data_IF_697077092161
#
_entry.id   IF_697077092161
#
_cell.length_a   1.000
_cell.length_b   1.000
_cell.length_c   1.000
_cell.angle_alpha   90.00
_cell.angle_beta   90.00
_cell.angle_gamma   90.00
#
_symmetry.space_group_name_H-M   'P 1'
#
loop_
_entity.id
_entity.type
_entity.pdbx_description
1 polymer ?
#
# COMPACT_ATOMS: atom_id res chain seq x y z
N UNK A 1 0.57 -4.11 22.28
CA UNK A 1 1.59 -5.07 21.86
C UNK A 1 0.45 -5.44 20.51
N UNK A 2 1.02 -5.19 19.31
CA UNK A 2 0.02 -5.55 18.50
C UNK A 2 -0.13 -7.27 18.45
N UNK A 3 -1.54 -7.61 18.22
CA UNK A 3 -1.96 -9.14 18.54
C UNK A 3 -2.21 -9.35 16.77
N UNK A 4 -2.96 -8.42 15.74
CA UNK A 4 -3.14 -8.98 14.64
C UNK A 4 -2.62 -8.40 13.43
N UNK A 5 -2.32 -8.16 12.05
CA UNK A 5 -2.15 -7.45 11.27
C UNK A 5 -3.04 -7.74 9.93
N UNK A 6 -2.99 -6.51 9.69
CA UNK A 6 -4.38 -6.74 8.52
C UNK A 6 -4.16 -5.69 7.21
N UNK A 7 -3.79 -6.31 5.81
CA UNK A 7 -3.66 -5.17 4.82
C UNK A 7 -5.05 -4.92 4.18
N UNK A 8 -5.08 -3.81 3.76
CA UNK A 8 -6.11 -3.69 2.57
C UNK A 8 -5.54 -3.34 1.56
N UNK A 9 -5.51 -3.94 0.32
CA UNK A 9 -4.83 -3.43 -0.70
C UNK A 9 -3.62 -3.20 -0.76
N UNK A 10 -2.61 -3.67 -0.06
CA UNK A 10 -1.30 -3.62 0.80
C UNK A 10 -0.09 -3.78 -0.41
N UNK A 11 0.52 -2.84 -0.45
CA UNK A 11 1.76 -2.97 -1.48
C UNK A 11 2.94 -4.16 -0.57
N UNK A 12 3.69 -5.25 -1.33
CA UNK A 12 5.05 -5.66 -1.06
C UNK A 12 6.08 -5.21 -1.08
N UNK A 13 6.13 -4.40 -2.36
CA UNK A 13 7.45 -3.87 -2.27
C UNK A 13 7.40 -1.97 -2.52
N UNK A 14 7.93 -1.29 -1.34
CA UNK A 14 7.64 -0.14 -1.36
C UNK A 14 9.24 0.79 -2.65
N UNK A 15 10.02 -0.23 -2.93
CA UNK A 15 11.35 0.42 -3.22
C UNK A 15 10.86 0.42 -4.62
N UNK A 16 10.15 -0.15 -4.92
CA UNK A 16 9.74 -0.41 -6.83
C UNK A 16 8.94 1.20 -6.87
N UNK A 17 8.33 1.59 -5.69
CA UNK A 17 7.99 3.10 -6.49
C UNK A 17 8.49 3.95 -5.92
N UNK A 18 10.21 4.12 -5.62
CA UNK A 18 10.82 5.07 -5.42
C UNK A 18 12.12 5.19 -6.49
N UNK A 19 11.62 4.48 -8.24
CA UNK A 19 12.46 4.29 -8.89
C UNK A 19 12.58 5.76 -9.66
N UNK A 20 13.50 6.85 -9.69
CA UNK A 20 14.12 7.65 -10.06
C UNK A 20 15.16 8.19 -11.26
N UNK A 21 15.31 8.54 -11.95
CA UNK A 21 16.39 8.90 -12.86
C UNK A 21 17.24 9.83 -11.66
N UNK A 22 19.01 10.14 -12.38
CA UNK A 22 19.80 10.70 -11.60
C UNK A 22 19.24 12.01 -11.46
N UNK A 23 18.92 12.43 -12.73
CA UNK A 23 18.33 13.83 -13.18
C UNK A 23 17.34 14.33 -11.87
N UNK A 24 16.40 13.45 -11.87
CA UNK A 24 15.09 13.64 -11.08
C UNK A 24 15.72 13.86 -9.55
N UNK A 25 16.48 12.85 -9.49
CA UNK A 25 16.89 12.49 -8.05
C UNK A 25 17.52 13.88 -7.27
N UNK A 26 18.87 14.92 -8.57
CA UNK A 26 19.34 15.60 -8.21
C UNK A 26 18.64 16.64 -8.04
N UNK A 27 18.13 17.00 -8.85
CA UNK A 27 16.77 17.92 -8.86
C UNK A 27 15.68 17.72 -7.29
N UNK A 28 15.79 16.79 -6.70
CA UNK A 28 14.58 16.54 -5.94
C UNK A 28 15.52 17.16 -4.26
N UNK A 29 16.87 16.49 -4.35
CA UNK A 29 17.82 16.92 -3.63
C UNK A 29 18.02 18.58 -3.26
N UNK A 30 18.58 19.11 -4.40
CA UNK A 30 18.39 20.79 -4.81
C UNK A 30 17.54 21.37 -4.04
N UNK A 31 16.16 20.96 -4.53
CA UNK A 31 15.08 22.16 -4.15
C UNK A 31 14.12 21.25 -2.88
N UNK A 32 14.76 20.32 -2.27
CA UNK A 32 14.41 19.86 -1.50
C UNK A 32 12.46 19.17 -1.43
N UNK A 33 12.03 19.48 -2.24
CA UNK A 33 11.01 19.31 -2.45
C UNK A 33 10.36 18.72 -3.54
N UNK A 34 9.22 18.07 -4.24
CA UNK A 34 9.19 17.71 -5.39
C UNK A 34 7.37 17.60 -5.15
N UNK A 35 6.38 17.65 -6.32
CA UNK A 35 5.14 17.57 -6.03
C UNK A 35 4.49 16.51 -6.78
N UNK A 36 3.48 15.51 -6.36
CA UNK A 36 2.79 14.23 -6.54
C UNK A 36 1.41 14.80 -6.81
N UNK A 37 0.73 15.15 -7.69
CA UNK A 37 -0.73 14.76 -8.42
C UNK A 37 -1.35 14.09 -7.84
N UNK A 38 -2.17 14.12 -7.06
CA UNK A 38 -3.44 13.26 -6.54
C UNK A 38 -4.13 12.99 -7.61
N UNK A 39 -4.39 12.52 -7.99
CA UNK A 39 -5.17 11.68 -9.27
C UNK A 39 -6.85 11.94 -9.37
N UNK A 40 -6.80 11.85 -8.33
CA UNK A 40 -8.52 12.02 -7.61
C UNK A 40 -9.10 13.59 -7.45
N UNK A 41 -8.09 14.06 -6.66
CA UNK A 41 -8.34 15.03 -5.78
C UNK A 41 -7.81 16.49 -6.87
N UNK A 42 -6.72 16.12 -7.16
CA UNK A 42 -5.88 17.14 -8.53
C UNK A 42 -5.01 17.61 -7.48
N UNK A 43 -4.93 17.52 -6.04
CA UNK A 43 -4.15 18.53 -5.19
C UNK A 43 -2.65 17.98 -5.44
N UNK A 44 -1.70 19.17 -5.42
CA UNK A 44 -0.47 18.73 -5.43
C UNK A 44 0.08 18.64 -4.11
N UNK A 45 0.85 17.05 -4.12
CA UNK A 45 1.11 16.72 -2.68
C UNK A 45 2.58 16.96 -2.63
N UNK A 46 2.83 18.00 -1.67
CA UNK A 46 4.84 17.90 -1.16
C UNK A 46 5.28 16.00 -0.51
N UNK A 47 6.49 16.24 -1.36
CA UNK A 47 7.06 15.03 -1.53
C UNK A 47 8.23 15.58 -1.02
N UNK A 48 9.34 15.81 0.60
CA UNK A 48 10.05 16.66 0.90
C UNK A 48 11.32 15.44 0.61
N UNK A 49 12.56 15.85 0.41
CA UNK A 49 14.04 14.45 -0.09
C UNK A 49 14.16 14.49 1.25
N UNK A 50 13.75 14.54 2.20
CA UNK A 50 13.89 13.90 3.89
C UNK A 50 13.46 12.68 3.66
N UNK A 51 12.13 12.28 3.20
CA UNK A 51 11.54 10.98 3.30
C UNK A 51 12.48 9.98 2.53
N UNK A 52 13.31 10.65 0.82
CA UNK A 52 13.86 9.34 0.30
C UNK A 52 15.23 9.47 1.21
N UNK A 53 16.00 10.18 1.71
CA UNK A 53 17.09 9.78 2.45
C UNK A 53 16.70 9.16 3.75
N UNK A 54 15.63 9.10 4.40
CA UNK A 54 15.27 8.60 5.44
C UNK A 54 14.55 7.07 5.12
N UNK A 55 13.93 6.36 3.90
CA UNK A 55 13.99 5.14 3.38
C UNK A 55 15.14 4.30 2.90
N UNK A 56 16.27 5.62 2.54
CA UNK A 56 17.33 4.73 2.13
C UNK A 56 18.37 4.35 3.21
N UNK A 57 18.21 5.18 3.98
CA UNK A 57 19.31 5.21 5.25
C UNK A 57 18.56 3.85 5.69
N UNK A 58 17.37 3.62 5.94
CA UNK A 58 16.45 2.75 6.69
C UNK A 58 16.30 1.26 5.52
N UNK A 59 16.58 1.26 4.39
CA UNK A 59 15.90 0.36 3.73
C UNK A 59 15.85 -1.33 4.34
N UNK A 60 17.27 -2.04 4.76
CA UNK A 60 16.58 -3.28 5.20
C UNK A 60 15.88 -3.32 6.64
N UNK A 61 15.86 -2.24 7.36
CA UNK A 61 14.67 -2.36 8.51
C UNK A 61 13.22 -1.94 7.78
N UNK A 62 12.94 -1.64 6.60
CA UNK A 62 11.56 -0.84 6.09
C UNK A 62 11.54 -2.09 4.73
N UNK A 63 12.29 -2.83 4.52
CA UNK A 63 11.75 -3.79 3.84
C UNK A 63 10.59 -4.77 3.92
N UNK A 64 9.66 -4.62 2.99
CA UNK A 64 8.43 -5.65 3.78
C UNK A 64 8.90 -7.13 3.61
N UNK A 65 9.10 -7.82 2.84
CA UNK A 65 9.28 -8.59 2.56
C UNK A 65 10.04 -9.56 3.62
N UNK A 66 11.51 -8.76 4.24
CA UNK A 66 11.79 -9.20 5.67
C UNK A 66 10.89 -9.27 7.22
N UNK A 67 10.32 -8.04 6.62
CA UNK A 67 9.49 -7.96 7.55
C UNK A 67 8.32 -9.10 8.04
N UNK A 68 7.56 -9.21 6.82
CA UNK A 68 6.26 -10.31 6.83
C UNK A 68 6.81 -11.65 6.70
N UNK A 69 8.44 -12.10 6.37
CA UNK A 69 8.70 -13.29 6.88
C UNK A 69 9.21 -13.28 8.63
N UNK A 70 9.46 -12.66 8.99
CA UNK A 70 9.61 -12.34 10.57
C UNK A 70 8.10 -12.53 11.77
N UNK A 71 6.95 -12.17 10.93
CA UNK A 71 5.66 -11.91 11.47
C UNK A 71 5.65 -13.03 12.06
N UNK A 72 5.32 -13.18 13.27
CA UNK A 72 4.54 -14.71 14.21
C UNK A 72 3.03 -14.36 14.97
N UNK A 73 2.39 -13.61 13.97
CA UNK A 73 1.22 -13.03 14.66
C UNK A 73 0.16 -13.59 13.17
N UNK A 74 -1.37 -13.89 13.74
CA UNK A 74 -2.13 -13.40 12.59
C UNK A 74 -1.84 -12.49 11.46
N UNK A 75 -1.56 -12.38 10.39
CA UNK A 75 -2.39 -11.37 8.99
C UNK A 75 -2.88 -12.25 8.04
N UNK A 76 -3.62 -11.04 8.23
CA UNK A 76 -4.87 -10.88 7.17
C UNK A 76 -4.53 -10.07 6.08
N UNK A 77 -4.87 -11.05 4.51
CA UNK A 77 -4.49 -9.60 3.63
C UNK A 77 -5.56 -10.02 2.65
N UNK A 78 -6.18 -8.78 2.63
CA UNK A 78 -7.20 -8.51 1.77
C UNK A 78 -7.01 -7.74 0.54
N UNK A 79 -7.33 -8.05 -0.68
CA UNK A 79 -6.93 -7.35 -2.44
C UNK A 79 -8.20 -7.43 -2.66
N UNK A 80 -8.41 -6.77 -4.06
CA UNK A 80 -9.32 -6.74 -4.97
C UNK A 80 -8.64 -7.15 -6.00
N UNK A 81 -9.22 -8.35 -7.17
CA UNK A 81 -8.91 -8.63 -8.08
C UNK A 81 -9.07 -7.73 -9.52
N UNK A 82 -9.97 -6.34 -8.97
CA UNK A 82 -9.75 -5.50 -10.01
C UNK A 82 -9.21 -4.03 -9.92
N UNK A 83 -8.53 -4.22 -8.66
CA UNK A 83 -7.12 -2.93 -8.46
C UNK A 83 -5.81 -2.80 -9.68
N UNK A 84 -6.56 -1.77 -9.92
CA UNK A 84 -5.67 -0.98 -11.09
C UNK A 84 -4.37 -0.22 -10.53
N UNK A 85 -4.07 -0.26 -9.28
CA UNK A 85 -3.70 1.00 -8.53
C UNK A 85 -2.55 0.20 -7.73
N UNK A 86 -2.40 -0.83 -7.68
CA UNK A 86 -1.94 -2.02 -6.51
C UNK A 86 -2.37 -3.18 -6.90
N UNK A 87 -1.56 -3.84 -7.51
CA UNK A 87 -1.56 -4.93 -8.66
C UNK A 87 -1.67 -5.80 -7.34
N UNK A 88 -2.51 -7.34 -8.03
CA UNK A 88 -2.83 -8.32 -6.76
C UNK A 88 -1.74 -9.15 -6.34
N UNK A 89 -0.64 -9.28 -7.30
CA UNK A 89 0.55 -9.67 -7.26
C UNK A 89 1.34 -9.39 -6.34
N UNK A 90 1.48 -8.10 -5.72
CA UNK A 90 1.65 -7.55 -4.29
C UNK A 90 1.08 -8.28 -3.00
N UNK A 91 -0.20 -8.78 -2.84
CA UNK A 91 -0.93 -9.24 -1.89
C UNK A 91 -0.51 -11.48 -2.31
N UNK A 92 -0.46 -11.38 -3.63
CA UNK A 92 -0.13 -12.53 -4.08
C UNK A 92 1.58 -13.04 -2.72
N UNK A 93 2.56 -11.67 -3.31
CA UNK A 93 3.46 -11.51 -2.60
C UNK A 93 3.83 -11.68 -1.18
N UNK A 94 2.71 -10.66 -0.64
CA UNK A 94 2.95 -11.10 1.04
C UNK A 94 2.18 -12.03 1.27
N UNK A 95 1.55 -12.54 0.80
CA UNK A 95 0.87 -14.41 1.47
C UNK A 95 2.24 -15.25 0.88
N UNK A 96 2.30 -15.40 -0.14
CA UNK A 96 3.68 -16.28 -0.28
C UNK A 96 4.96 -16.37 0.99
N UNK A 97 5.12 -15.08 1.40
CA UNK A 97 6.24 -14.85 2.27
C UNK A 97 5.88 -14.69 3.69
N UNK A 98 4.66 -14.86 3.91
CA UNK A 98 4.15 -15.16 5.27
C UNK A 98 3.50 -16.98 5.56
N UNK A 99 4.24 -16.72 6.90
CA UNK A 99 4.14 -18.28 7.52
C UNK A 99 2.68 -19.14 8.17
N UNK A 100 2.08 -17.79 8.38
CA UNK A 100 0.55 -17.60 9.09
C UNK A 100 -0.45 -16.75 8.37
N UNK A 101 -0.03 -16.19 7.07
CA UNK A 101 -0.62 -15.50 6.47
C UNK A 101 -2.14 -16.36 5.75
N UNK A 102 -3.71 -15.24 5.92
CA UNK A 102 -4.41 -15.51 4.99
C UNK A 102 -4.83 -14.63 4.06
N UNK A 103 -5.18 -15.11 2.86
CA UNK A 103 -5.01 -14.45 1.58
C UNK A 103 -6.70 -14.44 1.18
N UNK A 104 -7.37 -13.47 1.06
CA UNK A 104 -8.63 -13.00 0.58
C UNK A 104 -9.22 -12.02 -0.36
N UNK A 105 -9.09 -12.81 -1.66
CA UNK A 105 -9.12 -11.62 -2.74
C UNK A 105 -10.70 -11.40 -2.67
N UNK A 106 -11.31 -10.18 -2.94
CA UNK A 106 -12.69 -9.49 -3.19
C UNK A 106 -12.84 -9.37 -4.40
N UNK A 107 -13.83 -10.25 -5.00
CA UNK A 107 -14.02 -10.68 -6.96
C UNK A 107 -14.36 -8.78 -7.38
N UNK A 108 -13.73 -8.43 -8.20
CA UNK A 108 -14.19 -7.08 -9.01
C UNK A 108 -14.09 -5.94 -7.84
N UNK A 109 -13.23 -5.80 -6.20
CA UNK A 109 -13.22 -5.31 -5.99
C UNK A 109 -11.93 -4.16 -6.24
N UNK A 110 -12.08 -2.73 -6.57
CA UNK A 110 -10.97 -1.62 -6.91
C UNK A 110 -10.10 -1.51 -5.46
N UNK A 111 -8.85 -0.79 -5.68
CA UNK A 111 -8.28 0.08 -4.96
C UNK A 111 -8.97 0.20 -3.74
N UNK A 112 -10.18 1.09 -3.69
CA UNK A 112 -10.87 1.60 -2.33
C UNK A 112 -12.10 0.61 -2.47
N UNK A 113 -12.29 -0.30 -2.40
CA UNK A 113 -13.19 -1.55 -2.52
C UNK A 113 -14.49 -0.71 -2.70
N UNK A 114 -14.84 -0.67 -3.72
CA UNK A 114 -16.13 0.67 -4.13
C UNK A 114 -16.83 1.74 -3.43
N UNK A 115 -15.48 2.72 -2.80
CA UNK A 115 -15.32 3.61 -1.94
C UNK A 115 -15.26 4.50 -2.99
N UNK A 116 -15.77 6.23 -2.42
CA UNK A 116 -15.43 7.25 -2.63
C UNK A 116 -15.11 8.42 -2.63
N UNK A 117 -14.63 9.73 -2.62
CA UNK A 117 -14.85 10.43 -1.79
C UNK A 117 -15.13 12.07 -3.11
N UNK A 118 -15.92 12.45 -2.11
CA UNK A 118 -16.77 12.20 -0.72
C UNK A 118 -17.78 11.01 -0.71
N UNK A 119 -17.94 10.63 0.36
CA UNK A 119 -18.82 9.59 0.33
C UNK A 119 -20.35 9.84 0.76
N UNK A 120 -20.87 10.04 0.18
CA UNK A 120 -22.18 10.36 0.25
C UNK A 120 -23.49 9.95 0.03
N UNK A 121 -23.23 8.12 0.26
CA UNK A 121 -24.17 7.06 0.73
C UNK A 121 -24.68 6.95 2.32
N UNK A 122 -25.85 6.51 2.81
CA UNK A 122 -25.92 6.15 4.16
C UNK A 122 -25.41 5.07 4.17
N UNK A 123 -25.23 4.32 2.85
CA UNK A 123 -24.89 2.55 3.83
C UNK A 123 -23.52 2.35 2.85
N UNK A 124 -22.62 1.66 3.57
CA UNK A 124 -21.14 1.49 3.51
C UNK A 124 -20.85 1.18 1.85
N UNK A 125 -20.10 1.48 1.69
CA UNK A 125 -19.60 0.88 0.51
C UNK A 125 -19.72 -0.79 -0.11
N UNK A 126 -19.89 -0.73 -1.60
CA UNK A 126 -20.34 -2.29 -1.65
C UNK A 126 -19.42 -3.72 -1.73
N UNK A 127 -18.09 -3.38 -1.40
CA UNK A 127 -17.12 -4.41 -0.89
C UNK A 127 -17.00 -4.78 0.62
N UNK A 128 -17.35 -3.40 1.18
CA UNK A 128 -17.31 -3.62 2.52
C UNK A 128 -17.59 -4.60 3.70
N UNK A 129 -18.64 -4.96 2.83
CA UNK A 129 -19.98 -6.40 3.34
C UNK A 129 -19.49 -7.57 3.89
N UNK A 130 -18.34 -7.76 2.37
CA UNK A 130 -17.42 -9.02 2.38
C UNK A 130 -16.20 -8.80 3.13
N UNK A 131 -15.56 -7.58 3.32
CA UNK A 131 -14.46 -7.13 4.01
C UNK A 131 -14.91 -7.70 5.38
N UNK A 132 -15.95 -7.20 6.02
CA UNK A 132 -16.88 -7.66 7.66
C UNK A 132 -16.83 -8.82 7.79
N UNK A 133 -17.44 -9.92 6.77
CA UNK A 133 -17.22 -10.79 6.94
C UNK A 133 -15.97 -11.92 7.40
N UNK A 134 -15.02 -11.62 6.62
CA UNK A 134 -13.90 -12.11 7.47
C UNK A 134 -12.37 -10.91 8.38
N UNK A 135 -13.26 -9.99 8.56
CA UNK A 135 -12.56 -9.80 10.23
C UNK A 135 -13.16 -10.29 11.07
#
# INVERSE_FOLDING_TARGET
RVKNVITLAGVSDFKSRLVFSLKELEKWKETGVRFVENSRTKQQMPHYYQFYKDFIANESRLTIQTAVKKLKIPFLIIHGDADTSVSINEALALHKWSLSGQLVIINGANHVFGSSHPWKLSNAPPYFHQIHKVL
#
